data_IF_541913311050
#
_entry.id   IF_541913311050
#
_cell.length_a   1.000
_cell.length_b   1.000
_cell.length_c   1.000
_cell.angle_alpha   90.00
_cell.angle_beta   90.00
_cell.angle_gamma   90.00
#
_symmetry.space_group_name_H-M   'P 1'
#
loop_
_entity.id
_entity.type
_entity.pdbx_description
1 polymer ?
#
# COMPACT_ATOMS: atom_id res chain seq x y z
N UNK A 1 -21.53 24.35 20.73
CA UNK A 1 -21.94 23.22 19.48
C UNK A 1 -21.26 21.90 19.69
N UNK A 2 -22.31 20.74 20.79
CA UNK A 2 -21.56 19.44 20.79
C UNK A 2 -21.15 18.98 19.00
N UNK A 3 -19.65 19.01 18.57
CA UNK A 3 -19.55 18.46 17.07
C UNK A 3 -20.35 17.35 16.85
N UNK A 4 -20.40 16.65 16.02
CA UNK A 4 -21.02 15.05 15.52
C UNK A 4 -19.55 14.64 15.49
N UNK A 5 -18.58 14.83 15.40
CA UNK A 5 -17.46 13.96 15.84
C UNK A 5 -16.75 13.46 16.72
N UNK A 6 -17.66 14.08 18.30
CA UNK A 6 -17.00 13.57 18.99
C UNK A 6 -17.77 12.10 20.07
N UNK A 7 -17.93 11.48 18.97
CA UNK A 7 -18.37 9.96 19.09
C UNK A 7 -16.97 9.13 19.67
N UNK A 8 -16.46 8.92 20.78
CA UNK A 8 -15.53 8.36 21.51
C UNK A 8 -15.91 6.55 21.22
N UNK A 9 -15.73 5.91 20.48
CA UNK A 9 -15.85 4.68 20.49
C UNK A 9 -14.95 3.46 21.43
N UNK A 10 -15.24 3.05 22.50
CA UNK A 10 -14.97 1.85 23.34
C UNK A 10 -14.00 1.18 22.73
N UNK A 11 -12.84 0.78 22.68
CA UNK A 11 -11.83 -0.47 22.34
C UNK A 11 -12.68 -1.92 22.24
N UNK A 12 -13.02 -1.76 23.29
CA UNK A 12 -13.98 -3.06 23.03
C UNK A 12 -15.23 -3.12 22.00
N UNK A 13 -15.53 -2.06 21.78
CA UNK A 13 -16.55 -1.90 20.83
C UNK A 13 -15.93 -1.88 19.28
N UNK A 14 -15.00 -1.46 19.06
CA UNK A 14 -14.70 -1.42 17.73
C UNK A 14 -14.73 -2.25 16.45
N UNK A 15 -14.83 -3.52 16.98
CA UNK A 15 -15.00 -5.00 15.70
C UNK A 15 -16.53 -4.89 15.72
N UNK A 16 -17.29 -4.95 16.84
CA UNK A 16 -18.30 -4.62 16.73
C UNK A 16 -19.51 -3.31 16.01
N UNK A 17 -18.64 -2.40 16.11
CA UNK A 17 -18.82 -1.06 15.82
C UNK A 17 -18.81 -1.27 14.12
N UNK A 18 -17.21 -1.91 13.52
CA UNK A 18 -16.88 -1.74 12.01
C UNK A 18 -17.86 -2.80 11.44
N UNK A 19 -18.29 -4.23 11.75
CA UNK A 19 -18.75 -4.93 11.47
C UNK A 19 -20.18 -4.70 11.57
N UNK A 20 -21.03 -3.66 11.18
CA UNK A 20 -22.30 -2.88 11.21
C UNK A 20 -22.05 -2.62 9.38
N UNK A 21 -21.13 -2.30 9.12
CA UNK A 21 -21.25 -0.95 8.09
C UNK A 21 -19.64 -1.86 7.00
N UNK A 22 -19.02 -2.87 7.51
CA UNK A 22 -17.79 -3.27 6.62
C UNK A 22 -17.23 -5.17 7.19
N UNK A 23 -16.73 -5.62 6.63
CA UNK A 23 -16.19 -6.89 6.51
C UNK A 23 -15.01 -7.08 7.41
N UNK A 24 -15.75 -6.94 8.94
CA UNK A 24 -14.89 -6.46 9.94
C UNK A 24 -14.16 -8.23 10.17
N UNK A 25 -13.12 -9.30 9.17
CA UNK A 25 -12.53 -10.52 9.50
C UNK A 25 -10.92 -10.31 10.01
N UNK A 26 -10.53 -9.05 9.97
CA UNK A 26 -9.14 -8.93 10.58
C UNK A 26 -8.68 -9.43 11.90
N UNK A 27 -8.15 -9.32 12.61
CA UNK A 27 -7.00 -10.20 13.45
C UNK A 27 -7.90 -10.09 14.87
N UNK A 28 -7.84 -10.42 16.00
CA UNK A 28 -8.40 -10.24 17.12
C UNK A 28 -7.52 -9.45 17.98
N UNK A 29 -7.41 -8.02 17.51
CA UNK A 29 -6.46 -7.15 17.94
C UNK A 29 -7.26 -5.66 17.83
N UNK A 30 -7.15 -5.24 18.56
CA UNK A 30 -7.13 -3.29 18.87
C UNK A 30 -6.09 -2.74 18.68
N UNK A 31 -5.69 -2.02 17.14
CA UNK A 31 -4.76 -1.24 17.52
C UNK A 31 -4.62 0.24 17.94
N UNK A 32 -3.53 -0.34 19.34
CA UNK A 32 -3.34 1.31 20.29
C UNK A 32 -2.08 2.70 18.92
N UNK A 33 -2.98 3.06 18.67
CA UNK A 33 -2.25 4.09 17.96
C UNK A 33 -1.49 4.96 18.81
N UNK A 34 -1.75 4.92 19.83
CA UNK A 34 -0.44 5.93 20.50
C UNK A 34 0.47 5.60 21.71
N UNK A 35 0.40 4.26 21.88
CA UNK A 35 0.62 3.43 22.82
C UNK A 35 1.70 2.47 22.31
N UNK A 36 1.80 2.20 20.74
CA UNK A 36 2.50 1.43 20.19
C UNK A 36 3.95 1.91 19.75
N UNK A 37 5.52 1.73 19.58
CA UNK A 37 5.86 2.29 19.87
C UNK A 37 7.28 1.45 19.41
N UNK A 38 7.82 1.89 18.78
CA UNK A 38 9.23 0.95 17.35
C UNK A 38 8.78 -0.42 16.77
N UNK A 39 8.98 -1.23 17.14
CA UNK A 39 8.49 -2.62 16.89
C UNK A 39 7.49 -3.53 17.98
N UNK A 40 7.02 -2.30 18.22
CA UNK A 40 6.13 -2.95 19.47
C UNK A 40 4.29 -2.97 19.19
N UNK A 41 3.53 -3.81 18.71
CA UNK A 41 2.11 -3.33 18.70
C UNK A 41 1.08 -3.41 19.84
N UNK A 42 0.70 -2.47 20.28
CA UNK A 42 -0.11 -2.96 21.54
C UNK A 42 -1.69 -2.86 21.37
N UNK A 43 -2.02 -3.69 21.87
CA UNK A 43 -3.57 -3.97 22.04
C UNK A 43 -4.35 -3.14 23.30
N UNK A 44 -5.16 -2.18 22.33
CA UNK A 44 -6.03 -1.01 22.95
C UNK A 44 -6.80 -1.55 24.43
N UNK A 45 -7.15 -3.12 24.18
CA UNK A 45 -8.64 -3.39 24.72
C UNK A 45 -7.87 -4.18 26.24
N UNK A 46 -6.03 -4.43 25.99
CA UNK A 46 -5.75 -5.15 26.95
C UNK A 46 -4.54 -4.30 27.73
N UNK A 47 -3.91 -3.68 26.71
CA UNK A 47 -2.60 -2.91 27.41
C UNK A 47 -1.70 -3.90 26.92
N UNK A 48 -1.75 -5.43 25.96
CA UNK A 48 -1.15 -6.28 26.05
C UNK A 48 0.10 -5.40 25.19
N UNK A 49 1.49 -6.01 25.00
CA UNK A 49 2.16 -5.81 23.76
C UNK A 49 2.92 -6.77 23.07
N UNK A 50 2.61 -6.86 21.79
CA UNK A 50 3.06 -8.12 20.81
C UNK A 50 4.75 -7.28 19.90
N UNK A 51 5.92 -8.34 19.81
CA UNK A 51 6.08 -8.06 18.59
C UNK A 51 5.73 -8.12 17.31
N UNK A 52 6.20 -6.95 16.57
CA UNK A 52 5.33 -6.78 14.85
C UNK A 52 6.29 -7.32 14.10
N UNK A 53 5.76 -8.36 13.73
CA UNK A 53 6.43 -9.04 12.00
C UNK A 53 5.28 -8.89 11.00
N UNK A 54 4.31 -7.80 10.91
CA UNK A 54 3.44 -7.97 10.38
C UNK A 54 3.86 -6.29 9.44
N UNK A 55 4.20 -5.63 10.08
CA UNK A 55 4.57 -4.33 9.85
C UNK A 55 3.76 -3.42 8.68
N UNK A 56 2.67 -3.79 8.77
CA UNK A 56 1.16 -3.18 8.04
C UNK A 56 1.33 -3.49 6.47
N UNK A 57 1.97 -5.14 6.25
CA UNK A 57 2.18 -5.55 5.16
C UNK A 57 3.67 -4.73 4.79
N UNK A 58 4.20 -4.33 5.71
CA UNK A 58 5.57 -3.33 4.89
C UNK A 58 5.40 -2.05 4.89
N UNK A 59 4.51 -1.67 4.82
CA UNK A 59 4.28 0.40 5.07
C UNK A 59 4.84 0.81 6.29
N UNK A 60 5.18 0.19 7.46
CA UNK A 60 5.27 1.08 8.72
C UNK A 60 6.93 0.69 8.62
N UNK A 61 7.65 0.73 7.92
CA UNK A 61 9.20 0.50 8.03
C UNK A 61 10.06 0.68 8.59
N UNK A 62 10.03 2.19 9.58
CA UNK A 62 10.38 3.09 10.32
C UNK A 62 9.54 2.32 11.63
N UNK A 63 8.84 1.54 11.96
CA UNK A 63 8.26 1.34 13.06
C UNK A 63 7.24 2.13 13.34
N UNK A 64 6.59 2.34 15.05
CA UNK A 64 5.33 2.99 15.33
C UNK A 64 5.99 4.14 16.10
N UNK A 65 5.18 5.30 16.38
CA UNK A 65 5.45 6.64 16.79
C UNK A 65 7.08 6.69 16.91
N UNK A 66 7.82 6.87 15.56
CA UNK A 66 9.09 6.87 16.16
C UNK A 66 9.76 8.59 16.13
N UNK A 67 10.56 8.95 16.88
CA UNK A 67 10.57 10.25 17.60
C UNK A 67 11.11 11.30 16.72
N UNK A 68 11.91 10.54 15.70
CA UNK A 68 12.45 11.91 14.54
C UNK A 68 11.10 11.78 13.74
N UNK A 69 10.19 11.48 13.66
CA UNK A 69 8.52 11.31 12.96
C UNK A 69 7.41 12.27 14.31
N UNK A 70 8.04 12.12 15.23
CA UNK A 70 6.69 12.88 15.92
C UNK A 70 6.98 14.12 16.26
N UNK A 71 9.03 14.24 16.15
CA UNK A 71 8.95 15.96 16.55
C UNK A 71 8.90 16.84 15.35
N UNK A 72 8.40 16.00 13.79
CA UNK A 72 8.30 16.85 12.79
C UNK A 72 6.35 16.75 12.33
N UNK A 73 5.83 16.41 13.25
CA UNK A 73 4.80 16.75 13.16
C UNK A 73 4.11 17.22 12.65
N UNK A 74 4.42 18.61 12.52
CA UNK A 74 3.64 19.73 12.18
C UNK A 74 4.13 20.11 10.70
N UNK A 75 4.97 19.68 10.13
CA UNK A 75 5.97 19.40 8.99
C UNK A 75 4.27 18.49 7.76
N UNK A 76 4.34 17.41 8.76
CA UNK A 76 3.60 16.64 8.40
C UNK A 76 2.53 17.03 8.28
N UNK A 77 1.80 18.09 8.92
CA UNK A 77 0.42 18.76 9.21
C UNK A 77 0.39 19.48 7.71
N UNK A 78 1.57 20.37 7.24
CA UNK A 78 1.43 21.12 6.37
C UNK A 78 0.84 20.43 5.18
N UNK A 79 1.94 19.52 5.08
CA UNK A 79 1.04 18.57 3.61
C UNK A 79 -0.33 18.27 3.67
N UNK A 80 -0.63 17.52 4.98
CA UNK A 80 -2.11 16.68 5.04
C UNK A 80 -3.06 17.39 4.58
N UNK A 81 -2.56 18.66 4.83
CA UNK A 81 -4.01 19.75 4.20
C UNK A 81 -4.43 19.65 3.15
N UNK A 82 -3.35 19.30 2.41
CA UNK A 82 -3.11 19.24 0.70
C UNK A 82 -3.44 17.91 -0.20
N UNK A 83 -3.65 18.39 -1.38
CA UNK A 83 -3.47 16.84 -2.37
C UNK A 83 -1.94 17.08 -2.69
N UNK A 84 -0.70 16.64 -2.43
CA UNK A 84 0.60 16.80 -2.32
C UNK A 84 1.19 16.52 -3.71
N UNK A 85 0.53 14.80 -4.24
CA UNK A 85 1.02 14.01 -5.59
C UNK A 85 -0.45 14.12 -6.63
N UNK A 86 0.05 14.84 -7.21
CA UNK A 86 -0.92 14.25 -8.58
C UNK A 86 -0.46 14.62 -10.02
N UNK A 87 -0.79 14.52 -11.12
CA UNK A 87 -0.14 13.67 -12.27
C UNK A 87 -0.08 15.28 -12.95
N UNK A 88 -0.96 16.39 -12.70
CA UNK A 88 -1.39 17.24 -13.50
C UNK A 88 -0.63 18.76 -12.88
N UNK A 89 -0.57 18.70 -11.69
CA UNK A 89 0.00 19.94 -10.81
C UNK A 89 0.77 19.51 -9.53
N UNK A 90 1.85 20.14 -9.89
CA UNK A 90 2.98 19.63 -9.07
C UNK A 90 3.62 20.78 -8.10
N UNK A 91 4.25 20.26 -7.01
CA UNK A 91 4.23 21.93 -6.20
C UNK A 91 5.64 21.20 -5.35
N UNK A 92 6.50 21.69 -5.12
CA UNK A 92 7.66 22.06 -4.23
C UNK A 92 8.01 20.68 -3.27
N UNK A 93 7.35 20.38 -1.93
CA UNK A 93 7.11 19.62 -1.30
C UNK A 93 7.32 17.73 -2.37
N UNK A 94 6.55 17.68 -3.53
CA UNK A 94 6.53 16.59 -3.94
C UNK A 94 7.58 16.68 -4.59
N UNK A 95 8.08 17.41 -5.22
CA UNK A 95 9.51 17.71 -6.11
C UNK A 95 10.44 17.50 -5.20
N UNK A 96 10.90 17.57 -3.81
CA UNK A 96 12.21 17.52 -2.96
C UNK A 96 11.78 15.59 -2.62
N UNK A 97 10.67 15.28 -2.60
CA UNK A 97 10.37 13.76 -2.45
C UNK A 97 10.96 13.38 -3.66
N UNK A 98 10.40 13.73 -4.71
CA UNK A 98 10.94 12.77 -5.72
C UNK A 98 12.52 12.59 -5.98
N UNK A 99 13.38 14.28 -6.00
CA UNK A 99 14.77 14.35 -5.62
C UNK A 99 15.00 13.15 -4.98
N UNK A 100 14.78 13.49 -3.29
CA UNK A 100 15.50 13.18 -2.67
C UNK A 100 15.35 11.23 -2.93
N UNK A 101 13.87 10.94 -3.05
CA UNK A 101 14.41 9.29 -3.77
C UNK A 101 14.79 9.02 -4.38
N UNK A 102 15.12 9.91 -5.66
CA UNK A 102 16.00 9.49 -6.91
C UNK A 102 17.66 9.26 -6.68
N UNK A 103 17.67 10.28 -5.10
CA UNK A 103 19.45 10.27 -5.34
C UNK A 103 19.81 9.35 -4.14
N UNK A 104 18.81 8.79 -3.39
CA UNK A 104 19.13 7.93 -1.94
C UNK A 104 18.30 6.32 -2.82
N UNK A 105 17.45 6.00 -2.66
CA UNK A 105 16.68 5.24 -2.80
C UNK A 105 16.34 3.94 -4.15
N UNK A 106 16.85 5.07 -5.39
CA UNK A 106 17.10 4.16 -6.48
C UNK A 106 18.12 3.92 -7.49
N UNK A 107 18.21 2.73 -7.82
CA UNK A 107 19.34 2.21 -8.38
C UNK A 107 19.73 2.85 -9.76
N UNK A 108 21.26 2.88 -9.90
CA UNK A 108 21.08 3.73 -11.53
C UNK A 108 21.21 3.23 -12.60
N UNK A 109 20.47 1.34 -12.61
CA UNK A 109 19.66 0.79 -13.44
C UNK A 109 18.63 1.03 -13.50
N UNK A 110 17.92 1.27 -12.78
CA UNK A 110 16.00 2.12 -12.64
C UNK A 110 15.94 3.70 -12.36
N UNK A 111 16.26 4.29 -13.35
CA UNK A 111 16.27 5.39 -13.41
C UNK A 111 14.87 6.51 -13.42
N UNK A 112 14.22 5.83 -13.34
CA UNK A 112 12.64 6.59 -13.62
C UNK A 112 12.00 5.48 -12.99
N UNK A 113 10.65 6.61 -12.00
CA UNK A 113 9.96 5.93 -10.97
C UNK A 113 8.49 6.91 -11.64
N UNK A 114 7.31 5.88 -11.12
CA UNK A 114 6.19 5.65 -11.19
C UNK A 114 5.33 6.00 -10.00
N UNK A 115 4.79 6.51 -9.04
CA UNK A 115 4.46 6.90 -8.19
C UNK A 115 2.17 6.60 -8.20
N UNK A 116 1.84 5.51 -7.74
CA UNK A 116 0.76 5.16 -7.45
C UNK A 116 0.15 4.76 -6.10
N UNK A 117 -0.69 5.11 -6.11
CA UNK A 117 -1.79 4.09 -4.73
C UNK A 117 -1.67 3.17 -4.47
N UNK A 118 -0.99 2.57 -3.53
CA UNK A 118 -0.89 0.52 -2.95
C UNK A 118 -0.14 0.00 -4.16
N UNK A 119 0.17 -1.18 -3.24
CA UNK A 119 1.14 -2.40 -4.27
C UNK A 119 0.66 -2.74 -5.73
N UNK A 120 -1.26 -2.98 -5.73
CA UNK A 120 -2.00 -3.32 -6.64
C UNK A 120 -1.25 -2.52 -7.72
N UNK A 121 -1.72 -1.40 -7.51
CA UNK A 121 -1.87 -0.43 -9.16
C UNK A 121 -0.26 0.06 -9.03
N UNK A 122 0.73 -0.13 -8.59
CA UNK A 122 2.32 -0.46 -8.76
C UNK A 122 1.98 -1.34 -9.79
N UNK A 123 2.20 -2.79 -9.20
CA UNK A 123 1.84 -3.76 -10.09
C UNK A 123 1.41 -4.02 -11.81
N UNK A 124 -0.06 -3.24 -11.81
CA UNK A 124 -0.83 -3.26 -12.32
C UNK A 124 0.12 -2.52 -13.68
N UNK A 125 0.40 -1.28 -13.44
CA UNK A 125 1.74 -0.32 -13.85
C UNK A 125 2.67 -1.05 -14.38
N UNK A 126 3.69 -1.63 -13.65
CA UNK A 126 4.83 -2.56 -14.11
C UNK A 126 3.86 -3.64 -15.09
N UNK A 127 2.79 -4.37 -15.18
CA UNK A 127 2.40 -5.12 -15.61
C UNK A 127 2.44 -4.26 -17.05
N UNK A 128 1.85 -3.02 -17.05
CA UNK A 128 1.74 -2.67 -18.41
C UNK A 128 2.86 -2.12 -19.32
N UNK A 129 3.92 -1.20 -18.81
CA UNK A 129 5.33 -0.81 -19.07
C UNK A 129 5.85 -2.40 -19.85
N UNK A 130 5.85 -3.73 -18.92
CA UNK A 130 6.52 -5.01 -19.23
C UNK A 130 5.66 -5.10 -20.85
N UNK A 131 4.29 -5.10 -20.63
CA UNK A 131 3.39 -5.83 -22.09
C UNK A 131 4.35 -4.91 -23.34
N UNK A 132 3.85 -3.44 -22.86
CA UNK A 132 4.22 -2.20 -23.69
C UNK A 132 5.95 -2.54 -24.82
N UNK A 133 6.81 -2.80 -23.68
CA UNK A 133 8.15 -2.94 -24.04
C UNK A 133 8.56 -4.41 -24.54
N UNK A 134 7.44 -5.41 -24.49
CA UNK A 134 7.64 -6.79 -25.11
C UNK A 134 7.07 -6.70 -26.22
N UNK A 135 6.06 -6.02 -26.09
CA UNK A 135 5.47 -6.03 -27.78
C UNK A 135 6.25 -5.28 -28.89
N UNK A 136 6.75 -3.87 -28.48
CA UNK A 136 7.49 -3.07 -29.34
C UNK A 136 8.46 -3.98 -29.67
N UNK A 137 9.07 -4.36 -28.92
CA UNK A 137 10.55 -5.32 -28.84
C UNK A 137 10.39 -6.48 -29.94
N UNK A 138 9.19 -7.26 -30.08
CA UNK A 138 8.50 -8.14 -30.71
C UNK A 138 8.44 -7.48 -32.01
N UNK A 139 7.76 -6.57 -32.38
CA UNK A 139 7.56 -5.56 -33.65
C UNK A 139 8.75 -5.33 -34.30
N UNK A 140 9.22 -4.71 -33.75
CA UNK A 140 11.00 -4.15 -34.46
C UNK A 140 11.68 -5.53 -34.99
N UNK A 141 11.80 -6.55 -33.86
CA UNK A 141 12.08 -7.72 -35.05
C UNK A 141 11.23 -8.74 -35.71
N UNK A 142 10.00 -8.45 -36.17
CA UNK A 142 8.86 -9.30 -37.14
C UNK A 142 8.48 -10.35 -36.96
N UNK A 143 8.52 -10.36 -35.02
CA UNK A 143 7.69 -11.58 -34.34
C UNK A 143 6.09 -11.12 -34.39
N UNK A 144 5.64 -9.91 -34.87
CA UNK A 144 4.52 -9.53 -34.38
C UNK A 144 3.82 -9.45 -33.07
N UNK A 145 2.39 -9.07 -32.84
CA UNK A 145 2.03 -8.11 -31.57
C UNK A 145 2.20 -9.84 -30.13
N UNK A 146 3.41 -9.83 -30.03
CA UNK A 146 3.21 -11.39 -28.91
C UNK A 146 3.96 -10.14 -27.81
N UNK A 147 3.86 -10.77 -27.17
CA UNK A 147 4.41 -10.42 -25.55
C UNK A 147 3.59 -9.90 -24.24
N UNK A 148 2.33 -10.71 -24.44
CA UNK A 148 0.96 -10.15 -23.51
C UNK A 148 0.72 -11.45 -22.20
N UNK A 149 1.74 -12.36 -22.35
CA UNK A 149 1.99 -13.28 -21.10
C UNK A 149 3.03 -13.67 -20.29
N UNK A 150 2.69 -13.23 -18.97
CA UNK A 150 3.10 -12.97 -17.53
C UNK A 150 3.65 -14.69 -16.76
N UNK A 151 5.06 -15.05 -16.26
CA UNK A 151 5.17 -16.16 -15.51
C UNK A 151 5.27 -15.54 -14.13
N UNK A 152 4.49 -16.66 -13.15
CA UNK A 152 4.28 -15.85 -11.83
C UNK A 152 4.37 -16.96 -11.38
N UNK A 153 4.90 -16.44 -9.81
CA UNK A 153 4.49 -18.27 -9.11
C UNK A 153 3.19 -18.84 -8.57
N UNK A 154 3.49 -19.77 -8.21
CA UNK A 154 2.31 -20.44 -7.63
C UNK A 154 2.09 -19.74 -6.37
N UNK A 155 1.25 -19.64 -5.18
CA UNK A 155 0.56 -18.94 -4.14
C UNK A 155 1.22 -17.94 -3.51
N UNK A 156 1.29 -16.73 -4.52
CA UNK A 156 1.64 -15.86 -5.10
C UNK A 156 0.83 -14.44 -5.11
N UNK A 157 1.06 -13.69 -4.12
CA UNK A 157 -0.17 -12.51 -4.08
C UNK A 157 0.39 -11.42 -4.87
N UNK A 158 -0.21 -11.03 -5.63
CA UNK A 158 0.24 -9.46 -6.64
C UNK A 158 -0.92 -8.18 -6.27
N UNK A 159 -2.13 -8.82 -5.51
CA UNK A 159 -2.84 -7.80 -5.64
C UNK A 159 -4.53 -8.00 -5.98
N UNK A 160 -5.20 -7.15 -5.42
CA UNK A 160 -6.94 -7.59 -6.25
C UNK A 160 -7.80 -6.78 -7.19
N UNK A 161 -6.80 -6.05 -8.20
CA UNK A 161 -7.46 -5.51 -9.12
C UNK A 161 -7.05 -6.66 -10.11
N UNK A 162 -7.91 -5.74 -11.65
CA UNK A 162 -7.94 -6.81 -12.82
C UNK A 162 -6.49 -7.61 -12.84
N UNK A 163 -5.83 -7.00 -13.44
CA UNK A 163 -4.17 -7.93 -14.18
C UNK A 163 -3.70 -8.29 -12.88
N UNK A 164 -4.01 -7.87 -11.67
CA UNK A 164 -3.34 -8.66 -10.56
C UNK A 164 -4.02 -9.71 -10.04
N UNK A 165 -5.16 -9.80 -9.92
CA UNK A 165 -5.76 -10.94 -9.76
C UNK A 165 -5.67 -11.83 -10.42
N UNK A 166 -5.49 -11.78 -11.67
CA UNK A 166 -5.19 -12.59 -12.68
C UNK A 166 -4.48 -13.54 -12.35
N UNK A 167 -3.14 -12.92 -11.33
CA UNK A 167 -1.69 -13.15 -11.02
C UNK A 167 -2.10 -14.00 -9.87
N UNK A 168 -2.66 -13.60 -8.74
CA UNK A 168 -3.23 -13.94 -7.50
C UNK A 168 -3.50 -15.27 -7.17
N UNK A 169 -3.45 -16.49 -7.22
CA UNK A 169 -3.68 -17.60 -6.74
C UNK A 169 -2.49 -18.22 -4.93
N UNK A 170 -3.30 -17.29 -4.46
CA UNK A 170 -3.88 -17.72 -2.65
C UNK A 170 -4.01 -19.47 -2.72
N UNK A 171 -3.89 -19.77 -1.31
CA UNK A 171 -4.51 -21.20 -0.84
C UNK A 171 -6.16 -21.20 -0.69
N UNK A 172 -6.97 -19.95 -0.94
CA UNK A 172 -8.06 -19.69 -0.73
C UNK A 172 -8.63 -19.35 -1.94
N UNK A 173 -9.35 -20.49 -2.60
CA UNK A 173 -10.09 -20.02 -4.55
C UNK A 173 -10.78 -19.21 -4.01
N UNK A 174 -11.40 -18.85 -2.91
CA UNK A 174 -12.45 -17.94 -2.88
C UNK A 174 -12.97 -16.58 -3.09
N UNK A 175 -10.97 -16.02 -3.21
CA UNK A 175 -10.64 -15.08 -3.78
C UNK A 175 -10.13 -14.49 -4.98
N UNK A 176 -10.87 -15.82 -5.98
CA UNK A 176 -10.20 -15.20 -6.99
C UNK A 176 -11.10 -16.09 -8.09
N UNK A 177 -11.82 -17.22 -7.53
CA UNK A 177 -12.69 -18.05 -8.35
C UNK A 177 -13.96 -18.03 -9.51
N UNK A 178 -14.61 -16.63 -9.20
CA UNK A 178 -15.43 -16.32 -10.31
C UNK A 178 -14.94 -14.71 -10.79
N UNK A 179 -13.82 -14.69 -10.79
CA UNK A 179 -13.28 -13.52 -11.73
C UNK A 179 -12.83 -13.96 -13.17
N UNK A 180 -13.13 -12.98 -13.75
CA UNK A 180 -12.80 -13.12 -15.03
C UNK A 180 -11.09 -13.06 -15.24
N UNK A 181 -10.20 -13.77 -15.74
CA UNK A 181 -8.71 -13.77 -15.75
C UNK A 181 -8.47 -13.02 -17.49
N UNK A 182 -7.66 -11.89 -17.10
CA UNK A 182 -6.93 -10.77 -18.21
C UNK A 182 -5.74 -11.95 -18.50
#
# INVERSE_FOLDING_TARGET
MNSTFDKHIDANDVKKTLSKYILADGFDFVFDMEKSHGSWLVDQRTGKEYLDFFSMFGSMAVGYNHPYILAHAADFAKVGFNKTSISDIYNTYYAEFVDTFGRIGMPSYLPHAFFVDGGALAVENALKVAFDWKVRKNLEKGIGEKGSQIIHYKQAFHGRSGYTLSMTNTSDPRKYMYFPRF
#
